data_IF_544076473334
#
_entry.id   IF_544076473334
#
_cell.length_a   1.000
_cell.length_b   1.000
_cell.length_c   1.000
_cell.angle_alpha   90.00
_cell.angle_beta   90.00
_cell.angle_gamma   90.00
#
_symmetry.space_group_name_H-M   'P 1'
#
loop_
_entity.id
_entity.type
_entity.pdbx_description
1 polymer ?
#
# COMPACT_ATOMS: atom_id res chain seq x y z
N UNK A 1 -30.70 -22.50 -13.87
CA UNK A 1 -30.07 -21.53 -12.21
C UNK A 1 -29.83 -20.45 -12.11
N UNK A 2 -30.64 -19.52 -11.63
CA UNK A 2 -30.72 -18.07 -11.35
C UNK A 2 -28.92 -17.61 -11.13
N UNK A 3 -28.49 -17.41 -11.80
CA UNK A 3 -26.82 -16.51 -11.57
C UNK A 3 -26.65 -15.85 -10.28
N UNK A 4 -26.33 -16.48 -9.21
CA UNK A 4 -25.81 -16.38 -7.80
C UNK A 4 -24.76 -15.76 -7.90
N UNK A 5 -24.88 -14.21 -8.18
CA UNK A 5 -23.88 -13.19 -8.35
C UNK A 5 -22.60 -13.95 -7.73
N UNK A 6 -21.38 -14.21 -8.89
CA UNK A 6 -20.56 -14.89 -8.92
C UNK A 6 -19.41 -13.62 -7.58
N UNK A 7 -19.36 -12.66 -7.60
CA UNK A 7 -19.05 -11.79 -6.59
C UNK A 7 -19.57 -11.14 -5.34
N UNK A 8 -19.26 -11.14 -3.83
CA UNK A 8 -19.47 -10.87 -2.63
C UNK A 8 -20.31 -9.13 -2.96
N UNK A 9 -20.98 -8.94 -2.09
CA UNK A 9 -21.95 -7.95 -2.39
C UNK A 9 -20.60 -6.91 -1.38
N UNK A 10 -19.59 -6.73 -0.79
CA UNK A 10 -18.53 -6.01 -0.34
C UNK A 10 -18.06 -5.49 -1.69
N UNK A 11 -17.62 -6.75 -2.84
CA UNK A 11 -16.40 -6.40 -3.95
C UNK A 11 -17.68 -5.84 -4.99
N UNK A 12 -18.66 -5.83 -4.89
CA UNK A 12 -19.49 -4.89 -5.92
C UNK A 12 -20.34 -3.34 -5.94
N UNK A 13 -19.41 -3.37 -4.21
CA UNK A 13 -19.95 -1.85 -3.67
C UNK A 13 -18.70 -1.24 -4.27
N UNK A 14 -17.46 -1.62 -4.49
CA UNK A 14 -16.03 -0.94 -4.76
C UNK A 14 -16.31 -0.11 -5.55
N UNK A 15 -15.14 1.18 -5.76
CA UNK A 15 -15.43 2.16 -6.78
C UNK A 15 -14.29 2.10 -7.48
N UNK A 16 -14.19 1.66 -8.80
CA UNK A 16 -12.60 2.22 -9.41
C UNK A 16 -11.95 3.14 -8.86
N UNK A 17 -10.54 3.03 -8.93
CA UNK A 17 -9.85 4.39 -8.85
C UNK A 17 -9.67 4.81 -9.80
N UNK A 18 -9.92 6.61 -9.72
CA UNK A 18 -9.96 7.58 -10.66
C UNK A 18 -8.44 7.77 -10.73
N UNK A 19 -7.68 7.49 -9.97
CA UNK A 19 -6.30 8.05 -10.21
C UNK A 19 -5.31 7.14 -11.13
N UNK A 20 -5.58 5.50 -11.37
CA UNK A 20 -5.30 4.65 -12.19
C UNK A 20 -5.57 4.95 -13.24
N UNK A 21 -6.91 5.46 -13.31
CA UNK A 21 -7.40 5.73 -14.39
C UNK A 21 -7.03 7.03 -15.69
N UNK A 22 -6.87 7.64 -14.72
CA UNK A 22 -5.92 9.01 -15.03
C UNK A 22 -5.17 8.87 -15.70
N UNK A 23 -4.13 8.21 -14.83
CA UNK A 23 -2.81 7.78 -15.29
C UNK A 23 -2.60 6.97 -16.61
N UNK A 24 -3.38 5.81 -16.37
CA UNK A 24 -3.35 4.91 -17.44
C UNK A 24 -3.86 5.84 -18.70
N UNK A 25 -4.49 6.50 -18.79
CA UNK A 25 -5.34 7.47 -20.25
C UNK A 25 -3.87 8.27 -20.36
N UNK A 26 -3.59 8.73 -19.33
CA UNK A 26 -2.28 9.87 -19.76
C UNK A 26 -0.88 9.19 -20.61
N UNK A 27 -0.85 7.89 -20.05
CA UNK A 27 0.14 7.04 -20.85
C UNK A 27 -0.05 6.50 -22.20
N UNK A 28 -1.93 6.57 -22.14
CA UNK A 28 -2.17 6.02 -23.41
C UNK A 28 -2.19 7.25 -24.74
N UNK A 29 -2.57 8.44 -24.43
CA UNK A 29 -2.33 9.48 -25.11
C UNK A 29 -0.67 9.93 -25.74
N UNK A 30 0.52 9.64 -24.87
CA UNK A 30 1.58 9.86 -24.80
C UNK A 30 1.98 8.41 -25.77
N UNK A 31 1.44 7.47 -25.79
CA UNK A 31 2.01 6.21 -26.80
C UNK A 31 1.33 6.91 -27.88
N UNK A 32 0.49 7.42 -27.95
CA UNK A 32 -0.46 7.89 -29.42
C UNK A 32 0.54 9.03 -29.79
N UNK A 33 1.64 9.55 -29.49
CA UNK A 33 2.40 10.91 -29.90
C UNK A 33 1.91 11.97 -29.36
N UNK A 34 1.12 12.12 -28.53
CA UNK A 34 0.29 13.21 -28.02
C UNK A 34 1.70 14.06 -26.71
N UNK A 35 1.52 15.46 -26.81
CA UNK A 35 2.15 15.76 -25.81
C UNK A 35 1.61 16.05 -25.09
N UNK A 36 1.64 15.28 -23.20
CA UNK A 36 1.01 15.27 -22.25
C UNK A 36 2.06 15.44 -20.96
N UNK A 37 1.73 16.85 -20.37
CA UNK A 37 2.33 16.91 -19.09
C UNK A 37 1.32 16.39 -17.69
N UNK A 38 1.49 14.96 -17.28
CA UNK A 38 0.93 14.39 -16.63
C UNK A 38 1.17 14.52 -14.92
N UNK A 39 0.05 15.48 -14.40
CA UNK A 39 0.17 15.83 -13.22
C UNK A 39 -0.65 14.55 -11.59
N UNK A 40 -0.82 13.44 -12.22
CA UNK A 40 -1.63 12.46 -11.64
C UNK A 40 -1.04 11.44 -11.25
N UNK A 41 0.33 11.01 -11.23
CA UNK A 41 0.57 10.08 -10.69
C UNK A 41 1.61 10.33 -8.91
N UNK A 42 0.86 9.82 -8.36
CA UNK A 42 1.64 9.87 -6.95
C UNK A 42 2.89 9.39 -6.29
N UNK A 43 3.97 8.92 -7.71
CA UNK A 43 4.92 8.69 -7.17
C UNK A 43 6.28 9.17 -7.86
N UNK A 44 7.09 9.31 -7.00
CA UNK A 44 8.64 10.24 -6.93
C UNK A 44 9.12 9.62 -8.71
N UNK A 45 9.85 10.90 -9.16
CA UNK A 45 10.67 10.62 -10.63
C UNK A 45 11.75 10.40 -10.22
N UNK A 46 12.32 10.26 -9.13
CA UNK A 46 13.48 9.70 -9.00
C UNK A 46 13.62 8.11 -8.64
N UNK A 47 14.56 8.00 -9.33
CA UNK A 47 14.92 6.38 -9.33
C UNK A 47 15.20 5.73 -7.76
N UNK A 48 15.16 4.72 -7.24
CA UNK A 48 15.58 4.45 -5.78
C UNK A 48 17.01 4.31 -5.77
N UNK A 49 17.57 5.23 -4.44
CA UNK A 49 18.69 5.25 -4.60
C UNK A 49 19.53 3.79 -4.48
N UNK A 50 20.92 4.43 -4.88
CA UNK A 50 22.03 3.03 -6.30
C UNK A 50 22.26 2.20 -4.37
N UNK A 51 22.20 2.52 -3.04
CA UNK A 51 22.81 1.38 -1.86
C UNK A 51 21.95 1.15 -1.84
N UNK A 52 19.98 1.12 -1.98
CA UNK A 52 19.07 0.53 -1.68
C UNK A 52 19.15 -0.90 -3.30
N UNK A 53 19.35 -0.08 -4.25
CA UNK A 53 19.19 -1.22 -5.62
C UNK A 53 20.52 -2.07 -5.27
N UNK A 54 21.33 -1.94 -4.55
CA UNK A 54 22.89 -2.40 -4.60
C UNK A 54 22.33 -3.78 -3.64
N UNK A 55 22.06 -2.88 -2.27
CA UNK A 55 21.56 -4.31 -1.13
C UNK A 55 20.35 -5.45 -1.60
N UNK A 56 19.19 -4.82 -2.40
CA UNK A 56 18.20 -5.97 -3.04
C UNK A 56 19.23 -6.77 -3.88
N UNK A 57 19.86 -6.21 -4.56
CA UNK A 57 20.83 -7.41 -5.64
C UNK A 57 21.77 -8.39 -4.70
N UNK A 58 22.40 -7.53 -3.80
CA UNK A 58 23.29 -8.90 -2.67
C UNK A 58 22.49 -9.52 -2.35
N UNK A 59 20.99 -9.59 -1.47
CA UNK A 59 20.38 -10.32 -0.88
C UNK A 59 19.56 -11.44 -2.01
N UNK A 60 19.44 -10.77 -3.24
CA UNK A 60 19.26 -12.14 -4.00
C UNK A 60 20.07 -13.27 -4.68
N UNK A 61 21.41 -12.47 -4.38
CA UNK A 61 22.76 -13.52 -4.53
C UNK A 61 23.46 -14.05 -3.54
N UNK A 62 22.89 -13.60 -2.17
CA UNK A 62 22.95 -14.40 -0.90
C UNK A 62 21.74 -15.43 -0.60
N UNK A 63 21.37 -15.29 -1.59
CA UNK A 63 19.39 -16.53 -2.06
C UNK A 63 18.30 -15.82 -0.55
N UNK A 64 17.97 -14.99 -0.53
CA UNK A 64 17.30 -14.70 0.59
C UNK A 64 15.66 -14.72 -0.63
N UNK A 65 15.17 -15.29 -0.71
CA UNK A 65 14.30 -15.70 -1.86
C UNK A 65 13.42 -17.08 -0.88
N UNK A 66 13.58 -17.07 0.06
CA UNK A 66 12.30 -18.34 0.60
C UNK A 66 11.39 -17.64 1.80
N UNK A 67 10.48 -18.09 2.54
CA UNK A 67 9.64 -17.50 3.08
C UNK A 67 10.47 -17.07 4.31
N UNK A 68 9.84 -15.97 4.80
CA UNK A 68 10.54 -15.16 5.92
C UNK A 68 9.37 -15.05 7.36
N UNK A 69 9.73 -14.39 8.52
CA UNK A 69 8.42 -14.30 9.62
C UNK A 69 7.57 -13.67 8.70
N UNK A 70 6.15 -14.34 8.93
CA UNK A 70 4.85 -13.38 8.75
C UNK A 70 4.43 -12.03 9.45
N UNK A 71 5.37 -11.43 10.80
CA UNK A 71 5.36 -10.38 10.63
C UNK A 71 6.53 -9.23 9.79
N UNK A 72 7.63 -9.92 9.31
CA UNK A 72 9.07 -9.50 8.86
C UNK A 72 10.08 -9.93 9.67
N UNK A 73 10.93 -9.87 8.59
CA UNK A 73 12.46 -9.69 9.04
C UNK A 73 12.99 -9.18 10.16
N UNK A 74 13.62 -9.78 11.09
CA UNK A 74 13.86 -8.79 12.52
C UNK A 74 14.50 -7.47 12.43
N UNK A 75 15.38 -7.98 11.69
CA UNK A 75 16.89 -6.55 11.12
C UNK A 75 15.69 -5.31 10.65
N UNK A 76 14.74 -6.22 9.75
CA UNK A 76 13.83 -5.02 9.51
C UNK A 76 13.23 -4.30 10.25
N UNK A 77 12.26 -4.77 11.28
CA UNK A 77 11.67 -4.45 12.01
C UNK A 77 12.50 -3.74 12.96
N UNK A 78 12.96 -4.43 13.41
CA UNK A 78 13.93 -3.14 14.86
C UNK A 78 14.70 -2.08 14.17
N UNK A 79 14.60 -1.90 12.74
CA UNK A 79 15.28 -0.56 11.95
C UNK A 79 14.42 0.63 11.78
N UNK A 80 13.02 -0.21 11.80
CA UNK A 80 11.49 0.90 12.14
C UNK A 80 11.28 1.20 13.40
N UNK A 81 11.42 0.23 14.43
CA UNK A 81 11.30 0.61 15.53
C UNK A 81 12.38 1.79 16.11
N UNK A 82 13.73 1.18 15.79
CA UNK A 82 14.51 2.61 15.70
C UNK A 82 14.72 3.92 15.44
N UNK A 83 14.00 4.22 13.97
CA UNK A 83 14.02 4.75 13.66
C UNK A 83 12.26 5.54 13.98
N UNK A 84 11.56 4.97 14.17
CA UNK A 84 10.33 6.06 14.74
C UNK A 84 10.61 6.42 16.44
N UNK A 85 11.23 5.51 17.11
CA UNK A 85 11.29 6.05 18.21
C UNK A 85 12.60 7.19 18.38
N UNK A 86 13.40 7.50 17.34
CA UNK A 86 14.49 8.26 17.41
C UNK A 86 13.80 9.60 16.74
N UNK A 87 13.53 9.51 15.31
CA UNK A 87 13.11 10.69 14.59
C UNK A 87 12.16 10.80 14.70
N UNK A 88 10.45 10.37 15.04
CA UNK A 88 9.46 10.43 15.79
C UNK A 88 8.94 10.72 16.83
N UNK A 89 9.89 10.17 17.62
CA UNK A 89 9.51 10.49 19.32
C UNK A 89 8.47 9.46 19.49
N UNK A 90 8.58 8.20 18.90
CA UNK A 90 7.38 7.06 18.97
C UNK A 90 7.91 6.12 19.86
N UNK A 91 8.00 5.91 21.07
CA UNK A 91 8.74 4.78 21.89
C UNK A 91 8.17 3.33 21.15
N UNK A 92 8.94 2.71 20.38
CA UNK A 92 8.68 1.33 19.83
C UNK A 92 9.02 0.24 19.53
N UNK A 93 8.82 -0.45 19.89
CA UNK A 93 9.98 -1.92 20.07
C UNK A 93 9.53 -2.50 19.17
N UNK A 94 10.35 -3.70 18.16
CA UNK A 94 10.13 -4.94 17.21
C UNK A 94 8.91 -5.36 17.15
N UNK A 95 8.63 -5.73 18.35
CA UNK A 95 7.40 -6.72 18.54
C UNK A 95 6.20 -6.07 18.27
N UNK A 96 6.07 -4.30 18.13
CA UNK A 96 5.03 -3.86 17.66
C UNK A 96 5.28 -3.22 16.32
N UNK A 97 5.99 -4.15 15.47
CA UNK A 97 6.40 -3.43 14.35
C UNK A 97 5.88 -4.56 13.25
N UNK A 98 4.88 -4.47 12.42
CA UNK A 98 4.44 -5.54 11.15
C UNK A 98 4.87 -4.92 9.88
N UNK A 99 5.53 -5.66 8.96
CA UNK A 99 6.27 -5.48 7.53
C UNK A 99 4.92 -5.96 7.13
N UNK A 100 4.71 -4.50 6.44
CA UNK A 100 3.40 -4.85 4.69
C UNK A 100 4.16 -4.63 3.68
N UNK A 101 2.90 -5.36 2.45
CA UNK A 101 3.21 -5.02 1.14
C UNK A 101 3.00 -3.15 0.51
N UNK A 102 3.62 -2.35 1.74
CA UNK A 102 3.60 -0.92 1.32
C UNK A 102 2.22 -0.43 2.53
N UNK A 103 1.91 0.58 2.61
CA UNK A 103 1.51 1.36 3.17
C UNK A 103 -0.27 0.67 2.96
N UNK A 104 -0.59 0.63 1.97
CA UNK A 104 -1.74 0.61 1.53
C UNK A 104 -2.18 -1.05 2.38
N UNK A 105 -1.39 -2.08 1.98
CA UNK A 105 -2.03 -3.25 3.26
C UNK A 105 -1.93 -3.03 4.56
N UNK A 106 -1.07 -2.25 4.90
CA UNK A 106 -1.13 -2.00 6.64
C UNK A 106 -2.13 -1.03 7.51
N UNK A 107 -2.92 -0.17 6.15
CA UNK A 107 -4.72 0.23 6.55
C UNK A 107 -5.32 -0.92 5.98
N UNK A 108 -5.42 -1.59 5.52
CA UNK A 108 -6.36 -2.98 4.84
C UNK A 108 -6.43 -3.45 6.23
N UNK A 109 -5.14 -4.17 6.92
CA UNK A 109 -5.19 -4.86 7.82
C UNK A 109 -5.45 -4.17 8.87
N UNK A 110 -5.24 -2.65 9.52
CA UNK A 110 -5.95 -2.27 10.33
C UNK A 110 -7.17 -2.33 10.37
N UNK A 111 -8.54 -1.97 9.30
CA UNK A 111 -9.64 -1.88 9.10
C UNK A 111 -10.25 -3.34 9.33
N UNK A 112 -9.78 -4.35 8.99
CA UNK A 112 -10.12 -5.87 8.78
C UNK A 112 -9.68 -6.24 9.91
N UNK A 113 -8.82 -5.80 11.11
CA UNK A 113 -8.89 -6.13 12.80
C UNK A 113 -9.45 -5.54 13.46
N UNK A 114 -9.90 -3.94 12.81
CA UNK A 114 -10.70 -3.04 13.77
C UNK A 114 -12.09 -2.94 13.50
N UNK A 115 -12.43 -3.37 12.47
CA UNK A 115 -14.13 -2.71 12.35
C UNK A 115 -15.00 -3.92 11.89
N UNK A 116 -15.84 -3.90 12.43
CA UNK A 116 -17.16 -4.48 12.53
C UNK A 116 -18.23 -4.29 11.25
N UNK A 117 -19.12 -4.91 11.17
CA UNK A 117 -20.49 -4.60 10.03
C UNK A 117 -21.54 -3.27 11.34
N UNK A 118 -21.06 -2.31 10.80
CA UNK A 118 -21.88 -1.26 11.59
C UNK A 118 -21.07 -0.08 12.03
N UNK A 119 -19.90 -0.29 12.03
CA UNK A 119 -18.80 0.40 13.15
C UNK A 119 -18.92 2.02 11.83
N UNK A 120 -18.58 2.82 12.48
CA UNK A 120 -18.27 4.22 11.40
C UNK A 120 -17.04 4.72 11.75
N UNK A 121 -16.57 4.87 10.64
CA UNK A 121 -15.52 5.94 10.35
C UNK A 121 -15.14 7.23 10.05
N UNK A 122 -14.76 7.36 10.76
CA UNK A 122 -14.25 9.07 10.85
C UNK A 122 -12.94 9.51 9.64
N UNK A 123 -13.68 10.29 8.42
CA UNK A 123 -12.73 10.92 7.16
C UNK A 123 -12.73 12.14 6.96
N UNK A 124 -11.48 12.76 7.73
CA UNK A 124 -11.85 14.28 7.06
C UNK A 124 -11.11 14.19 5.75
N UNK A 125 -12.17 15.41 5.47
CA UNK A 125 -11.89 15.63 3.77
C UNK A 125 -11.26 16.68 3.22
N UNK A 126 -10.58 16.82 2.43
CA UNK A 126 -10.10 15.61 0.96
C UNK A 126 -9.24 14.80 1.67
N UNK A 127 -9.80 13.34 1.26
CA UNK A 127 -8.89 12.64 1.57
C UNK A 127 -8.63 11.70 0.20
N UNK A 128 -7.61 10.52 1.14
CA UNK A 128 -7.04 9.68 -0.07
C UNK A 128 -8.24 8.30 -0.40
N UNK A 129 -8.45 8.26 -1.35
CA UNK A 129 -9.72 7.88 -2.41
C UNK A 129 -9.31 6.25 -1.77
N UNK A 130 -8.57 5.05 -1.45
CA UNK A 130 -8.45 4.26 -1.16
C UNK A 130 -9.04 3.75 0.33
N UNK A 131 -9.17 5.07 1.21
CA UNK A 131 -9.43 4.76 2.87
C UNK A 131 -11.30 4.25 2.76
N UNK A 132 -12.26 5.40 2.52
CA UNK A 132 -13.09 4.76 2.22
C UNK A 132 -13.38 3.14 1.50
N UNK A 133 -12.59 2.93 0.16
CA UNK A 133 -13.09 1.14 -0.35
C UNK A 133 -12.30 0.12 0.64
N UNK A 134 -11.13 0.67 1.12
CA UNK A 134 -10.65 -0.62 2.12
C UNK A 134 -11.37 -0.94 3.48
N UNK A 135 -11.56 0.12 4.15
CA UNK A 135 -12.91 0.39 5.53
C UNK A 135 -14.14 -0.78 4.73
N UNK A 136 -15.02 -0.34 3.79
CA UNK A 136 -15.94 -1.13 2.80
C UNK A 136 -16.13 -2.63 3.02
N UNK A 137 -14.50 -2.87 2.69
CA UNK A 137 -14.24 -4.29 2.62
C UNK A 137 -14.31 -5.34 4.00
N UNK A 138 -14.10 -4.63 5.10
CA UNK A 138 -14.57 -4.96 6.09
C UNK A 138 -15.60 -5.73 6.11
#
# INVERSE_FOLDING_TARGET
>A
MPDRGLLSQRARALQPSLTLAIAAKAKQLRAEGRDICSLSAGEPDFDTPAFIRAAAAQALDDGHTRYGPAAGEPALREAIAAKLSQENRVATTAAQVLVTNGGKQALYNLFQVLLEPGDELLLPAPYWLSYPEMAQLA
#
